data_IF_392051696245
#
_entry.id   IF_392051696245
#
_cell.length_a   1.000
_cell.length_b   1.000
_cell.length_c   1.000
_cell.angle_alpha   90.00
_cell.angle_beta   90.00
_cell.angle_gamma   90.00
#
_symmetry.space_group_name_H-M   'P 1'
#
loop_
_entity.id
_entity.type
_entity.pdbx_description
1 polymer ?
#
# COMPACT_ATOMS: atom_id res chain seq x y z
N UNK A 1 -31.22 -24.95 -34.40
CA UNK A 1 -30.29 -25.25 -35.24
C UNK A 1 -29.10 -24.62 -35.29
N UNK A 2 -27.68 -24.90 -35.00
CA UNK A 2 -26.77 -24.03 -34.91
C UNK A 2 -26.13 -24.29 -36.21
N UNK A 3 -25.47 -22.94 -36.99
CA UNK A 3 -25.12 -23.26 -38.09
C UNK A 3 -23.58 -22.79 -38.05
N UNK A 4 -22.87 -22.79 -36.84
CA UNK A 4 -21.77 -23.44 -36.42
C UNK A 4 -20.86 -24.40 -36.85
N UNK A 5 -20.04 -23.72 -38.07
CA UNK A 5 -19.11 -24.72 -38.88
C UNK A 5 -17.66 -25.14 -38.15
N UNK A 6 -17.05 -24.48 -36.76
CA UNK A 6 -16.39 -24.59 -36.04
C UNK A 6 -16.24 -24.93 -35.01
N UNK A 7 -15.64 -26.11 -34.44
CA UNK A 7 -15.65 -26.98 -33.00
C UNK A 7 -15.77 -26.03 -32.13
N UNK A 8 -16.56 -26.34 -30.98
CA UNK A 8 -16.18 -25.21 -29.49
C UNK A 8 -15.51 -26.61 -28.95
N UNK A 9 -14.10 -26.02 -28.90
CA UNK A 9 -12.93 -26.32 -28.28
C UNK A 9 -12.98 -26.54 -26.43
N UNK A 10 -13.96 -25.21 -25.88
CA UNK A 10 -13.97 -25.43 -24.30
C UNK A 10 -14.79 -24.67 -24.43
N UNK A 11 -16.28 -25.09 -23.40
CA UNK A 11 -17.36 -24.82 -22.94
C UNK A 11 -16.87 -22.97 -22.54
N UNK A 12 -18.38 -21.94 -22.33
CA UNK A 12 -17.94 -21.11 -21.43
C UNK A 12 -18.03 -21.13 -20.11
N UNK A 13 -16.80 -20.81 -19.72
CA UNK A 13 -17.27 -20.60 -18.26
C UNK A 13 -18.17 -19.98 -17.55
N UNK A 14 -18.29 -19.67 -16.29
CA UNK A 14 -19.62 -19.54 -15.26
C UNK A 14 -19.27 -17.72 -15.47
N UNK A 15 -19.81 -16.98 -15.85
CA UNK A 15 -19.84 -15.61 -16.23
C UNK A 15 -19.78 -14.98 -14.66
N UNK A 16 -20.03 -15.40 -13.58
CA UNK A 16 -20.09 -15.01 -12.09
C UNK A 16 -19.47 -15.46 -11.30
N UNK A 17 -18.09 -16.00 -11.90
CA UNK A 17 -16.81 -17.17 -11.23
C UNK A 17 -16.19 -15.77 -10.83
N UNK A 18 -16.06 -15.02 -11.65
CA UNK A 18 -15.05 -13.79 -10.78
C UNK A 18 -15.51 -13.28 -9.83
N UNK A 19 -16.72 -13.05 -9.89
CA UNK A 19 -17.30 -12.29 -7.81
C UNK A 19 -17.24 -13.27 -7.21
N UNK A 20 -17.70 -14.32 -7.29
CA UNK A 20 -17.81 -15.52 -6.19
C UNK A 20 -16.52 -15.84 -5.86
N UNK A 21 -15.81 -16.61 -7.00
CA UNK A 21 -14.10 -16.77 -6.55
C UNK A 21 -13.07 -15.76 -5.53
N UNK A 22 -13.44 -14.79 -6.21
CA UNK A 22 -13.02 -13.61 -5.47
C UNK A 22 -13.43 -13.53 -4.26
N UNK A 23 -14.84 -13.31 -3.64
CA UNK A 23 -15.32 -13.09 -2.73
C UNK A 23 -14.70 -14.47 -1.63
N UNK A 24 -15.24 -15.72 -2.44
CA UNK A 24 -14.59 -16.79 -1.22
C UNK A 24 -13.22 -16.79 -0.77
N UNK A 25 -12.15 -16.13 -1.97
CA UNK A 25 -10.63 -15.79 -1.54
C UNK A 25 -10.93 -15.10 -0.59
N UNK A 26 -11.50 -14.17 -0.49
CA UNK A 26 -11.39 -12.92 0.31
C UNK A 26 -11.96 -13.51 1.64
N UNK A 27 -12.60 -14.50 1.88
CA UNK A 27 -13.43 -15.09 3.30
C UNK A 27 -12.26 -15.98 3.68
N UNK A 28 -11.75 -16.76 2.95
CA UNK A 28 -10.94 -18.51 3.48
C UNK A 28 -9.63 -17.79 3.81
N UNK A 29 -8.91 -16.78 2.75
CA UNK A 29 -7.33 -15.87 2.75
C UNK A 29 -7.30 -14.77 3.24
N UNK A 30 -8.11 -14.02 2.65
CA UNK A 30 -8.08 -12.30 2.43
C UNK A 30 -8.08 -11.80 4.52
N UNK A 31 -8.87 -12.33 5.08
CA UNK A 31 -9.59 -12.04 6.47
C UNK A 31 -8.36 -12.63 7.18
N UNK A 32 -7.68 -13.82 7.01
CA UNK A 32 -6.87 -14.10 7.94
C UNK A 32 -5.76 -13.64 7.72
N UNK A 33 -5.23 -13.20 6.47
CA UNK A 33 -4.09 -11.67 5.97
C UNK A 33 -4.23 -10.89 6.67
N UNK A 34 -5.36 -10.12 6.67
CA UNK A 34 -5.44 -9.13 7.22
C UNK A 34 -5.16 -9.25 8.95
N UNK A 35 -5.78 -9.83 9.66
CA UNK A 35 -5.81 -10.12 10.98
C UNK A 35 -4.29 -10.62 11.43
N UNK A 36 -3.33 -11.27 10.44
CA UNK A 36 -1.95 -11.51 10.74
C UNK A 36 -1.43 -10.18 10.75
N UNK A 37 -1.66 -9.34 9.99
CA UNK A 37 -0.71 -7.76 9.44
C UNK A 37 -1.75 -7.15 10.39
N UNK A 38 -2.39 -6.87 11.07
CA UNK A 38 -2.72 -6.19 12.68
C UNK A 38 -1.81 -6.67 13.57
N UNK A 39 -2.06 -7.81 14.18
CA UNK A 39 -1.56 -8.29 14.79
C UNK A 39 0.17 -8.72 15.25
N UNK A 40 0.75 -8.68 16.18
CA UNK A 40 0.29 -8.66 17.62
C UNK A 40 0.35 -6.96 17.73
N UNK A 41 -0.87 -6.10 18.12
CA UNK A 41 -1.37 -4.85 18.38
C UNK A 41 -0.44 -4.90 19.87
N UNK A 42 0.14 -4.12 19.85
CA UNK A 42 1.38 -3.62 21.35
C UNK A 42 1.42 -2.41 21.98
N UNK A 43 0.86 -2.65 23.34
CA UNK A 43 1.07 -1.25 23.68
C UNK A 43 2.30 -0.21 23.51
N UNK A 44 2.79 1.01 23.89
CA UNK A 44 3.93 2.03 24.04
C UNK A 44 5.01 1.13 24.63
N UNK A 45 4.90 0.22 25.89
CA UNK A 45 5.58 -0.19 26.51
C UNK A 45 6.25 -1.79 25.66
N UNK A 46 4.93 -2.44 25.28
CA UNK A 46 5.49 -4.07 24.39
C UNK A 46 4.94 -4.33 25.74
N UNK A 47 4.15 -4.74 27.00
CA UNK A 47 4.28 -5.85 27.79
C UNK A 47 2.83 -5.99 27.78
N UNK A 48 2.12 -5.14 26.70
CA UNK A 48 0.70 -5.95 26.73
C UNK A 48 0.26 -5.88 25.05
N UNK A 49 -0.06 -7.22 24.57
CA UNK A 49 -0.16 -7.57 23.06
C UNK A 49 -1.26 -8.15 22.79
N UNK A 50 -1.97 -7.77 22.00
CA UNK A 50 -3.30 -8.70 21.40
C UNK A 50 -3.37 -8.52 20.53
N UNK A 51 -3.46 -9.55 19.93
CA UNK A 51 -3.28 -10.98 18.31
C UNK A 51 -4.59 -11.54 18.45
N UNK A 52 -5.03 -11.42 16.88
CA UNK A 52 -6.23 -11.81 16.65
C UNK A 52 -6.07 -12.89 15.43
N UNK A 53 -6.40 -14.10 16.01
CA UNK A 53 -6.43 -15.42 15.16
C UNK A 53 -7.67 -15.75 14.40
N UNK A 54 -8.14 -16.88 14.51
CA UNK A 54 -8.97 -17.40 13.86
C UNK A 54 -10.48 -16.20 13.99
N UNK A 55 -11.13 -16.51 12.58
CA UNK A 55 -12.47 -15.98 12.62
C UNK A 55 -13.21 -16.82 12.09
N UNK A 56 -14.94 -16.71 12.34
CA UNK A 56 -16.38 -17.53 11.96
C UNK A 56 -17.00 -16.76 11.72
N UNK A 57 -17.64 -16.97 10.94
CA UNK A 57 -19.41 -16.54 10.66
C UNK A 57 -20.30 -17.09 11.73
N UNK A 58 -21.13 -16.04 11.85
CA UNK A 58 -22.39 -17.00 12.72
C UNK A 58 -23.62 -16.87 11.08
N UNK A 59 -24.89 -17.26 11.59
CA UNK A 59 -25.77 -17.21 11.29
C UNK A 59 -26.19 -16.00 10.57
N UNK A 60 -26.95 -16.46 9.00
CA UNK A 60 -27.35 -14.94 9.28
C UNK A 60 -29.05 -14.93 9.83
N UNK A 61 -28.87 -13.70 10.43
CA UNK A 61 -30.36 -13.22 10.99
C UNK A 61 -31.81 -13.13 9.83
N UNK A 62 -31.18 -12.90 8.76
CA UNK A 62 -32.35 -12.44 8.22
C UNK A 62 -32.12 -13.46 6.85
N UNK A 63 -33.06 -14.10 6.15
CA UNK A 63 -32.52 -14.11 4.65
C UNK A 63 -32.68 -13.14 3.71
N UNK A 64 -32.45 -13.31 2.37
CA UNK A 64 -32.18 -12.62 1.43
C UNK A 64 -33.22 -11.77 0.79
N UNK A 65 -34.59 -12.55 0.97
CA UNK A 65 -36.01 -12.08 0.94
C UNK A 65 -36.43 -11.26 1.91
N UNK A 66 -36.44 -11.78 3.41
CA UNK A 66 -36.38 -10.65 4.33
C UNK A 66 -35.57 -9.34 4.15
N UNK A 67 -34.78 -9.13 4.32
CA UNK A 67 -33.32 -8.42 4.08
C UNK A 67 -33.95 -7.27 3.07
N UNK A 68 -34.47 -7.77 1.79
CA UNK A 68 -34.87 -7.16 0.47
C UNK A 68 -36.32 -6.28 1.57
N UNK A 69 -37.12 -6.81 1.80
CA UNK A 69 -38.48 -6.51 2.14
C UNK A 69 -38.54 -5.32 3.30
N UNK A 70 -37.32 -5.83 4.50
CA UNK A 70 -37.16 -5.04 5.86
C UNK A 70 -36.41 -4.18 5.43
N UNK A 71 -35.83 -3.47 4.36
CA UNK A 71 -35.09 -2.44 3.57
C UNK A 71 -33.54 -2.50 5.17
N UNK A 72 -33.23 -3.94 4.97
CA UNK A 72 -31.88 -4.24 5.56
C UNK A 72 -31.01 -5.06 5.04
N UNK A 73 -29.78 -5.13 5.82
CA UNK A 73 -28.38 -5.61 4.93
C UNK A 73 -28.53 -7.22 5.35
N UNK A 74 -28.36 -7.59 3.61
CA UNK A 74 -27.69 -9.02 4.25
C UNK A 74 -26.91 -9.62 4.71
N UNK A 75 -26.72 -9.69 6.12
CA UNK A 75 -25.38 -10.08 6.45
C UNK A 75 -24.94 -11.48 7.55
N UNK A 76 -23.82 -11.87 7.73
CA UNK A 76 -23.30 -12.74 8.72
C UNK A 76 -22.68 -11.73 10.06
N UNK A 77 -23.16 -12.53 11.30
CA UNK A 77 -22.10 -11.61 12.39
C UNK A 77 -20.32 -12.47 12.09
N UNK A 78 -19.63 -11.43 12.08
CA UNK A 78 -18.33 -12.20 12.22
C UNK A 78 -17.66 -12.16 13.95
N UNK A 79 -17.11 -13.56 14.04
CA UNK A 79 -16.83 -13.46 15.57
C UNK A 79 -15.18 -13.67 15.25
N UNK A 80 -13.90 -12.97 15.74
CA UNK A 80 -12.57 -13.48 15.98
C UNK A 80 -11.78 -13.84 17.10
N UNK A 81 -11.08 -14.55 17.20
CA UNK A 81 -10.59 -15.39 18.14
C UNK A 81 -9.54 -14.28 18.90
N UNK A 82 -9.63 -13.16 19.86
CA UNK A 82 -8.66 -12.63 20.58
C UNK A 82 -8.05 -13.14 21.32
N UNK A 83 -6.31 -12.93 21.58
CA UNK A 83 -5.56 -13.42 22.34
C UNK A 83 -4.76 -12.31 22.95
N UNK A 84 -5.21 -12.30 24.66
CA UNK A 84 -4.47 -10.57 24.93
C UNK A 84 -3.30 -11.62 25.65
N UNK A 85 -2.39 -11.12 26.09
CA UNK A 85 -1.35 -11.90 26.23
C UNK A 85 -0.40 -10.43 27.46
N UNK A 86 -0.20 -10.80 28.42
CA UNK A 86 0.17 -9.50 29.80
C UNK A 86 1.70 -10.41 29.38
N UNK A 87 2.88 -9.74 29.50
CA UNK A 87 4.31 -10.50 29.42
C UNK A 87 5.22 -10.27 30.43
N UNK A 88 4.47 -9.38 31.34
CA UNK A 88 4.91 -8.94 32.99
C UNK A 88 4.18 -10.19 33.73
N UNK A 89 3.25 -10.91 33.84
CA UNK A 89 2.77 -11.50 34.14
C UNK A 89 2.91 -13.24 33.59
N UNK A 90 2.72 -13.23 32.54
CA UNK A 90 2.73 -14.05 31.24
C UNK A 90 1.57 -14.52 31.12
N UNK A 91 0.19 -14.26 31.76
CA UNK A 91 -1.20 -14.73 31.61
C UNK A 91 -1.63 -14.44 30.10
N UNK A 92 -2.26 -15.04 29.41
CA UNK A 92 -3.08 -15.33 28.17
C UNK A 92 -4.43 -15.59 28.56
N UNK A 93 -5.16 -14.35 28.00
CA UNK A 93 -6.58 -14.13 28.08
C UNK A 93 -6.97 -14.84 26.88
N UNK A 94 -7.80 -15.79 26.13
CA UNK A 94 -8.59 -16.04 24.69
C UNK A 94 -9.63 -15.80 25.37
N UNK A 95 -10.41 -14.92 23.89
CA UNK A 95 -12.23 -14.76 23.98
C UNK A 95 -12.51 -14.32 22.45
N UNK A 96 -13.55 -15.13 22.05
CA UNK A 96 -14.05 -14.84 21.18
C UNK A 96 -15.13 -13.35 21.12
N UNK A 97 -14.57 -12.27 20.37
CA UNK A 97 -14.90 -11.47 20.30
C UNK A 97 -16.01 -11.15 18.97
N UNK A 98 -16.78 -10.79 19.27
CA UNK A 98 -18.07 -10.13 17.65
C UNK A 98 -17.31 -8.56 17.43
N UNK A 99 -17.01 -9.02 16.14
CA UNK A 99 -16.41 -7.55 15.18
C UNK A 99 -17.35 -7.00 14.77
N UNK A 100 -18.07 -7.34 14.35
CA UNK A 100 -19.59 -6.62 13.72
C UNK A 100 -20.12 -7.52 12.58
N UNK A 101 -21.25 -6.89 11.90
CA UNK A 101 -22.16 -7.82 11.00
C UNK A 101 -21.47 -7.83 9.54
N UNK A 102 -21.04 -8.53 8.83
CA UNK A 102 -20.16 -8.63 7.69
C UNK A 102 -21.33 -9.01 6.68
N UNK A 103 -21.54 -8.35 5.60
CA UNK A 103 -22.23 -8.06 3.84
C UNK A 103 -21.91 -9.30 3.78
N UNK A 104 -23.11 -10.03 3.03
CA UNK A 104 -22.72 -11.28 2.53
C UNK A 104 -23.10 -11.54 1.31
N UNK A 105 -22.22 -12.00 -0.27
CA UNK A 105 -22.38 -12.11 -1.29
C UNK A 105 -23.74 -13.15 -1.73
N UNK A 106 -24.65 -12.58 -2.33
CA UNK A 106 -25.98 -13.87 -2.73
C UNK A 106 -25.44 -14.37 -3.62
N UNK A 107 -26.31 -15.46 -3.86
CA UNK A 107 -25.58 -16.47 -5.22
C UNK A 107 -25.77 -16.10 -6.32
N UNK A 108 -26.03 -14.77 -6.71
CA UNK A 108 -26.13 -13.88 -7.73
C UNK A 108 -25.12 -13.03 -7.72
N UNK A 109 -24.45 -13.08 -7.15
CA UNK A 109 -23.31 -12.43 -7.62
C UNK A 109 -23.03 -11.22 -6.56
N UNK A 110 -24.28 -10.26 -6.05
CA UNK A 110 -24.58 -9.33 -5.13
C UNK A 110 -24.71 -9.29 -3.84
N UNK A 111 -25.05 -7.97 -3.65
CA UNK A 111 -25.10 -7.77 -1.84
C UNK A 111 -26.48 -7.21 -1.55
N UNK A 112 -27.10 -6.92 -0.71
CA UNK A 112 -28.26 -6.48 -0.11
C UNK A 112 -27.89 -5.48 0.87
N UNK A 113 -27.82 -4.31 0.36
CA UNK A 113 -27.39 -3.10 1.64
C UNK A 113 -28.88 -2.26 1.23
N UNK A 114 -29.03 -1.78 2.75
CA UNK A 114 -30.75 -1.12 3.06
C UNK A 114 -31.25 -1.92 2.19
N UNK A 115 -32.08 -3.33 1.83
CA UNK A 115 -32.75 -3.74 1.10
C UNK A 115 -32.97 -3.80 -0.51
N UNK A 116 -31.66 -2.48 -0.77
CA UNK A 116 -31.62 -2.43 -1.87
C UNK A 116 -30.12 -3.31 -2.90
N UNK A 117 -30.54 -4.38 -3.51
CA UNK A 117 -29.87 -5.01 -3.90
C UNK A 117 -28.24 -4.05 -4.77
N UNK A 118 -26.74 -4.98 -4.97
CA UNK A 118 -25.83 -3.77 -5.37
C UNK A 118 -24.49 -4.94 -5.52
N UNK A 119 -23.95 -4.30 -6.86
CA UNK A 119 -22.65 -5.21 -7.90
C UNK A 119 -21.38 -4.41 -7.02
N UNK A 120 -20.55 -5.09 -6.81
CA UNK A 120 -19.10 -4.47 -6.51
C UNK A 120 -18.55 -4.86 -8.03
N UNK A 121 -18.24 -3.75 -8.24
CA UNK A 121 -17.53 -3.88 -9.96
C UNK A 121 -15.98 -3.50 -9.25
N UNK A 122 -15.31 -4.43 -10.98
CA UNK A 122 -13.95 -5.27 -10.67
C UNK A 122 -13.46 -3.37 -10.96
N UNK A 123 -12.30 -3.14 -9.99
CA UNK A 123 -11.66 -1.54 -10.69
C UNK A 123 -10.27 -1.94 -11.30
N UNK A 124 -10.02 -1.49 -12.25
CA UNK A 124 -8.50 -1.47 -13.32
C UNK A 124 -7.74 -0.31 -12.51
N UNK A 125 -6.79 -0.84 -12.28
CA UNK A 125 -6.18 0.22 -11.08
C UNK A 125 -4.39 -0.14 -11.53
N UNK A 126 -3.62 0.69 -11.68
CA UNK A 126 -2.18 0.75 -11.89
C UNK A 126 -1.63 -0.61 -11.12
N UNK A 127 -1.72 -1.31 -10.98
CA UNK A 127 -0.67 -2.53 -10.33
C UNK A 127 0.67 -1.84 -9.51
N UNK A 128 1.47 -2.54 -8.77
CA UNK A 128 2.36 -1.46 -7.94
C UNK A 128 3.36 -2.45 -8.56
N UNK A 129 4.65 -0.98 -8.71
CA UNK A 129 5.72 -1.32 -9.14
C UNK A 129 6.72 -0.32 -9.51
N UNK A 130 7.71 -0.27 -10.76
CA UNK A 130 8.35 0.91 -11.13
C UNK A 130 7.67 1.26 -12.32
N UNK A 131 7.41 2.42 -13.02
CA UNK A 131 7.10 2.69 -13.75
C UNK A 131 8.06 4.29 -14.73
N UNK A 132 8.46 3.93 -15.85
CA UNK A 132 9.39 5.19 -16.72
C UNK A 132 8.46 6.01 -17.29
N UNK A 133 8.93 7.33 -17.78
CA UNK A 133 8.29 8.13 -18.83
C UNK A 133 9.45 9.12 -18.97
N UNK A 134 9.25 9.71 -20.49
CA UNK A 134 10.35 10.21 -20.93
C UNK A 134 8.83 11.36 -21.55
N UNK A 135 9.25 12.34 -21.47
CA UNK A 135 8.53 13.82 -22.28
C UNK A 135 9.47 15.00 -22.82
N UNK A 136 9.18 15.43 -23.79
CA UNK A 136 9.84 16.56 -24.35
C UNK A 136 9.43 17.47 -23.48
N UNK A 137 10.19 18.67 -22.51
CA UNK A 137 9.84 19.55 -22.63
C UNK A 137 9.68 20.67 -23.89
N UNK A 138 8.85 21.54 -23.82
CA UNK A 138 8.32 22.55 -24.61
C UNK A 138 9.15 23.28 -24.88
N UNK A 139 9.66 23.88 -23.59
CA UNK A 139 10.63 25.31 -23.61
C UNK A 139 11.55 25.28 -23.96
N UNK A 140 12.60 23.95 -23.57
CA UNK A 140 13.93 23.81 -23.61
C UNK A 140 13.92 22.74 -24.65
N UNK A 141 13.26 21.96 -25.07
CA UNK A 141 13.91 20.96 -26.74
C UNK A 141 14.18 19.71 -25.42
N UNK A 142 14.59 19.57 -24.03
CA UNK A 142 15.44 18.75 -23.53
C UNK A 142 14.15 17.47 -23.11
N UNK A 143 14.51 16.55 -23.37
CA UNK A 143 14.16 14.86 -22.92
C UNK A 143 13.86 14.77 -21.43
N UNK A 144 12.65 15.51 -20.49
CA UNK A 144 12.56 14.88 -18.91
C UNK A 144 11.91 13.75 -18.70
N UNK A 145 13.09 13.26 -17.89
CA UNK A 145 12.81 11.62 -17.50
C UNK A 145 12.04 11.35 -16.28
N UNK A 146 11.08 10.54 -16.25
CA UNK A 146 10.78 11.03 -14.61
C UNK A 146 10.69 8.89 -14.54
N UNK A 147 10.14 8.77 -13.27
CA UNK A 147 10.29 7.30 -12.70
C UNK A 147 9.29 7.64 -11.67
N UNK A 148 7.96 6.97 -11.19
CA UNK A 148 7.09 6.41 -10.45
C UNK A 148 7.22 4.74 -9.76
N UNK A 149 7.84 5.20 -8.39
CA UNK A 149 7.46 3.51 -7.22
C UNK A 149 5.92 3.95 -6.51
N UNK A 150 4.98 2.98 -7.05
CA UNK A 150 4.03 2.90 -6.84
C UNK A 150 3.87 1.34 -5.69
N UNK A 151 3.35 1.91 -4.44
CA UNK A 151 3.30 0.54 -3.68
C UNK A 151 1.82 0.34 -3.71
N UNK A 152 1.54 -1.00 -3.21
CA UNK A 152 0.62 -1.63 -2.76
C UNK A 152 -0.36 -0.71 -1.56
N UNK A 153 0.24 -0.41 -0.72
CA UNK A 153 0.14 0.50 0.53
C UNK A 153 1.05 1.49 0.94
N UNK A 154 1.16 2.49 1.54
CA UNK A 154 2.43 3.25 1.22
C UNK A 154 2.46 4.90 0.62
N UNK A 155 3.46 5.13 0.95
CA UNK A 155 3.65 6.81 0.31
C UNK A 155 4.53 6.25 -0.93
N UNK A 156 3.90 7.08 -2.18
CA UNK A 156 4.56 7.39 -3.21
C UNK A 156 5.80 7.86 -3.53
N UNK A 157 6.63 7.37 -4.34
CA UNK A 157 8.08 7.80 -4.81
C UNK A 157 8.14 8.46 -6.47
N UNK A 158 7.95 9.48 -6.43
CA UNK A 158 8.30 10.07 -7.83
C UNK A 158 9.24 10.75 -8.31
N UNK A 159 10.24 10.61 -9.04
CA UNK A 159 11.53 10.96 -9.46
C UNK A 159 11.45 11.24 -10.72
N UNK A 160 12.26 12.53 -11.08
CA UNK A 160 12.24 13.58 -12.28
C UNK A 160 13.16 14.15 -12.24
N UNK A 161 13.85 14.30 -13.57
CA UNK A 161 14.93 15.42 -14.18
C UNK A 161 14.32 16.92 -14.64
N UNK A 162 14.72 17.82 -14.08
CA UNK A 162 14.12 19.26 -14.66
C UNK A 162 14.91 19.59 -15.69
N UNK A 163 14.18 20.93 -16.29
CA UNK A 163 14.99 21.34 -17.46
C UNK A 163 16.87 22.11 -16.82
N UNK A 164 16.59 22.12 -15.66
CA UNK A 164 18.02 22.81 -15.43
C UNK A 164 18.54 21.97 -15.02
N UNK A 165 18.65 20.35 -15.41
CA UNK A 165 19.64 19.51 -15.06
C UNK A 165 19.22 18.74 -13.93
N UNK A 166 18.60 19.41 -13.17
CA UNK A 166 18.34 18.89 -11.98
C UNK A 166 18.08 17.22 -11.36
N UNK A 167 18.06 16.24 -10.64
CA UNK A 167 16.99 15.40 -9.96
C UNK A 167 16.61 15.51 -9.01
N UNK A 168 15.37 15.09 -8.71
CA UNK A 168 14.44 15.46 -7.66
C UNK A 168 13.60 14.60 -7.35
N UNK A 169 13.16 14.62 -6.23
CA UNK A 169 11.77 13.32 -5.72
C UNK A 169 10.80 14.54 -5.10
N UNK A 170 9.38 13.58 -5.25
CA UNK A 170 8.18 14.28 -4.62
C UNK A 170 8.00 12.72 -3.70
N UNK A 171 7.81 12.80 -2.38
CA UNK A 171 7.27 12.18 -1.47
C UNK A 171 5.47 12.43 -0.96
N UNK A 172 4.80 11.38 -1.52
CA UNK A 172 3.11 11.12 -1.60
C UNK A 172 2.61 12.64 -2.16
N UNK A 173 3.55 12.63 -3.31
CA UNK A 173 2.55 14.21 -4.20
C UNK A 173 2.96 15.75 -3.17
N UNK A 174 3.81 15.71 -2.51
CA UNK A 174 4.35 16.95 -2.11
C UNK A 174 5.50 17.39 -2.62
N UNK A 175 5.63 18.62 -1.96
CA UNK A 175 6.84 19.19 -2.82
C UNK A 175 8.33 18.60 -2.99
N UNK A 176 8.43 18.74 -4.64
CA UNK A 176 9.97 18.48 -5.16
C UNK A 176 10.77 18.80 -4.02
N UNK A 177 11.75 17.53 -3.76
CA UNK A 177 12.99 18.04 -3.00
C UNK A 177 14.26 17.54 -3.78
N UNK A 178 15.37 18.28 -3.67
CA UNK A 178 16.74 17.31 -4.26
C UNK A 178 16.94 15.79 -4.23
N UNK A 179 17.06 14.89 -5.19
CA UNK A 179 16.96 13.58 -5.01
C UNK A 179 18.39 13.31 -3.51
N UNK A 180 19.30 14.21 -3.54
CA UNK A 180 20.55 13.90 -3.05
C UNK A 180 20.48 14.54 -1.52
N UNK A 181 19.33 15.29 -1.11
CA UNK A 181 18.43 15.77 0.59
C UNK A 181 17.90 14.53 0.89
N UNK A 182 16.82 13.55 -0.11
CA UNK A 182 16.59 12.48 -0.02
C UNK A 182 17.55 11.62 0.54
N UNK A 183 18.51 10.92 -0.20
CA UNK A 183 19.06 9.91 -0.44
C UNK A 183 19.96 9.77 1.58
N UNK A 184 20.28 11.39 1.30
CA UNK A 184 21.38 11.58 2.96
C UNK A 184 20.06 11.20 3.99
N UNK A 185 18.72 12.05 3.84
CA UNK A 185 17.96 11.53 5.25
C UNK A 185 17.78 10.32 4.99
N UNK A 186 17.42 8.97 4.17
CA UNK A 186 17.65 7.82 4.60
C UNK A 186 18.50 7.35 5.10
N UNK A 187 20.02 7.92 4.65
CA UNK A 187 21.36 7.42 5.18
C UNK A 187 22.13 6.66 4.48
N UNK A 188 21.79 6.28 3.38
CA UNK A 188 22.81 5.54 2.20
C UNK A 188 23.83 6.06 2.26
N UNK A 189 24.10 7.80 2.52
CA UNK A 189 25.07 8.36 1.94
C UNK A 189 25.06 9.62 3.00
N UNK A 190 26.22 9.94 4.09
CA UNK A 190 26.49 11.38 4.86
C UNK A 190 27.33 12.60 3.42
N UNK A 191 28.31 12.32 2.87
CA UNK A 191 28.79 13.13 2.31
C UNK A 191 28.76 13.23 0.69
N UNK A 192 28.43 14.53 -0.03
CA UNK A 192 28.64 14.30 -0.93
C UNK A 192 29.34 13.60 -1.91
N UNK A 193 30.58 13.33 -2.02
CA UNK A 193 31.63 12.70 -2.50
C UNK A 193 31.22 10.89 -2.36
N UNK A 194 30.07 10.81 -1.29
CA UNK A 194 29.67 8.95 -0.90
C UNK A 194 28.75 9.67 -2.27
N UNK A 195 27.59 10.32 -2.34
CA UNK A 195 26.25 10.56 -2.92
C UNK A 195 27.09 10.11 -4.15
N UNK A 196 27.95 11.21 -4.88
CA UNK A 196 28.81 11.20 -6.35
C UNK A 196 29.42 10.20 -6.40
N UNK A 197 29.92 9.05 -5.84
CA UNK A 197 30.24 7.74 -5.83
C UNK A 197 29.32 6.83 -6.13
N UNK A 198 28.10 6.36 -5.31
CA UNK A 198 27.17 5.91 -5.27
C UNK A 198 26.20 6.13 -7.17
N UNK A 199 26.53 7.39 -7.26
CA UNK A 199 25.88 7.62 -8.94
C UNK A 199 27.29 7.32 -9.98
N UNK A 200 28.33 6.93 -9.50
CA UNK A 200 29.93 6.78 -10.75
C UNK A 200 30.11 7.90 -10.99
N UNK A 201 29.95 8.87 -9.93
CA UNK A 201 30.27 10.65 -11.03
C UNK A 201 29.11 11.24 -11.98
N UNK A 202 28.20 10.85 -11.95
CA UNK A 202 27.12 11.47 -12.98
C UNK A 202 27.31 13.01 -12.62
N UNK A 203 27.45 13.50 -13.97
CA UNK A 203 27.34 15.01 -14.11
C UNK A 203 25.70 15.40 -13.36
N UNK A 204 24.80 15.00 -13.58
CA UNK A 204 23.42 15.45 -13.23
C UNK A 204 23.36 15.22 -12.06
N UNK A 205 24.44 14.55 -11.04
CA UNK A 205 24.36 14.75 -9.54
C UNK A 205 25.05 15.80 -9.22
N UNK A 206 26.10 15.75 -9.86
CA UNK A 206 27.36 17.27 -9.42
C UNK A 206 26.54 18.44 -9.52
N UNK A 207 25.60 18.51 -10.94
CA UNK A 207 24.48 19.68 -10.65
C UNK A 207 23.20 20.03 -9.52
N UNK A 208 22.98 18.62 -9.02
CA UNK A 208 22.26 18.60 -7.90
C UNK A 208 22.91 19.19 -6.72
N UNK A 209 23.90 18.05 -6.71
CA UNK A 209 24.95 18.45 -5.60
C UNK A 209 25.11 20.02 -5.22
N UNK A 210 25.52 20.81 -5.89
CA UNK A 210 25.66 22.32 -6.24
C UNK A 210 24.29 23.28 -6.05
N UNK A 211 23.68 22.64 -6.40
CA UNK A 211 21.90 23.13 -6.24
C UNK A 211 21.40 23.21 -4.53
N UNK A 212 21.85 21.67 -3.75
CA UNK A 212 20.71 20.77 -2.67
C UNK A 212 21.89 21.73 -1.83
N UNK A 213 20.77 22.65 -0.67
CA UNK A 213 21.09 23.80 0.39
C UNK A 213 21.28 22.68 1.39
N UNK A 214 20.92 21.61 1.00
CA UNK A 214 21.29 20.73 2.89
C UNK A 214 22.65 20.10 2.57
N UNK A 215 23.68 20.11 3.34
CA UNK A 215 24.90 19.38 3.40
C UNK A 215 24.91 18.81 4.66
N UNK A 216 23.97 18.30 5.64
CA UNK A 216 24.06 17.19 6.35
C UNK A 216 22.62 16.32 6.65
N UNK A 217 22.94 15.26 7.25
CA UNK A 217 22.05 14.51 7.49
C UNK A 217 20.55 15.05 8.35
N UNK A 218 21.19 15.60 9.53
CA UNK A 218 19.78 16.65 10.24
C UNK A 218 19.18 16.91 9.53
N UNK A 219 19.88 18.04 8.64
CA UNK A 219 19.33 19.25 7.69
C UNK A 219 18.58 18.47 7.15
N UNK A 220 18.56 17.28 6.16
CA UNK A 220 17.95 16.76 5.25
C UNK A 220 16.42 16.32 5.42
N UNK A 221 16.68 15.66 7.03
CA UNK A 221 15.84 15.31 7.86
C UNK A 221 14.18 16.06 8.09
N UNK A 222 15.04 17.76 8.51
CA UNK A 222 14.14 18.59 8.79
C UNK A 222 13.97 18.84 7.64
N UNK A 223 14.39 18.82 6.09
CA UNK A 223 13.77 19.26 5.42
C UNK A 223 12.55 18.31 4.52
N UNK A 224 12.69 17.07 4.33
CA UNK A 224 11.60 16.14 4.30
C UNK A 224 10.76 16.44 5.45
N UNK A 225 10.64 16.42 6.29
CA UNK A 225 9.72 16.46 6.88
C UNK A 225 8.65 17.33 6.96
N UNK A 226 9.23 18.96 6.81
CA UNK A 226 8.97 20.01 6.66
C UNK A 226 8.04 20.41 5.27
N UNK A 227 8.36 19.56 4.26
CA UNK A 227 7.15 19.27 2.99
C UNK A 227 6.87 18.04 3.17
N UNK A 228 6.68 17.21 4.14
CA UNK A 228 5.92 16.40 4.09
C UNK A 228 4.57 16.44 5.17
N UNK A 229 4.74 17.28 6.20
CA UNK A 229 4.16 17.81 7.41
C UNK A 229 4.59 19.24 7.50
N UNK A 230 3.86 20.12 6.80
CA UNK A 230 4.08 21.74 6.61
C UNK A 230 3.51 22.75 7.49
N UNK A 231 4.29 23.27 8.52
CA UNK A 231 3.39 23.80 9.47
C UNK A 231 3.44 23.89 11.55
N UNK A 232 4.17 22.31 11.21
CA UNK A 232 3.97 21.18 12.44
C UNK A 232 5.47 21.61 12.91
N UNK A 233 6.09 21.69 14.28
CA UNK A 233 7.46 22.03 14.56
C UNK A 233 8.05 20.63 14.51
N UNK A 234 9.67 20.47 14.37
CA UNK A 234 10.12 19.92 13.39
C UNK A 234 11.61 19.63 14.45
N UNK A 235 11.58 18.49 15.06
CA UNK A 235 13.08 17.98 15.82
C UNK A 235 13.93 16.77 14.71
N UNK A 236 14.84 16.93 14.89
CA UNK A 236 15.66 15.72 14.05
C UNK A 236 14.98 14.50 14.20
N UNK A 237 14.49 14.19 15.64
CA UNK A 237 14.12 12.87 16.18
C UNK A 237 12.44 12.73 15.79
N UNK A 238 11.83 13.58 15.63
CA UNK A 238 10.50 13.38 14.85
C UNK A 238 10.72 13.32 13.61
N UNK A 239 11.64 13.84 12.96
CA UNK A 239 11.94 13.77 11.39
C UNK A 239 12.66 12.09 11.16
N UNK A 240 13.22 11.54 11.52
CA UNK A 240 13.99 10.37 11.78
C UNK A 240 12.89 9.17 11.85
N UNK A 241 11.58 9.47 12.96
CA UNK A 241 11.04 8.93 13.41
C UNK A 241 9.60 8.44 12.33
N UNK A 242 9.63 9.69 11.62
CA UNK A 242 8.67 9.94 10.78
C UNK A 242 9.04 8.85 9.15
N UNK A 243 10.09 9.04 9.03
CA UNK A 243 10.98 8.23 8.05
C UNK A 243 10.91 6.72 7.88
N UNK A 244 11.50 6.64 9.50
CA UNK A 244 11.44 4.96 9.69
C UNK A 244 9.93 4.71 9.25
N UNK A 245 8.92 5.05 9.90
CA UNK A 245 7.66 4.93 9.72
C UNK A 245 6.89 4.81 8.19
N UNK A 246 7.55 5.54 7.70
CA UNK A 246 7.10 5.65 6.32
C UNK A 246 7.58 4.90 4.98
N UNK A 247 8.95 4.38 5.17
CA UNK A 247 9.43 3.91 4.41
C UNK A 247 10.45 2.03 4.79
N UNK A 248 10.58 2.18 6.31
CA UNK A 248 11.10 1.33 6.80
C UNK A 248 10.08 -0.17 7.44
N UNK A 249 8.71 0.55 7.49
CA UNK A 249 7.74 -0.11 8.91
C UNK A 249 7.25 -0.69 7.47
N UNK A 250 7.17 -2.12 7.76
CA UNK A 250 6.49 -2.86 6.75
C UNK A 250 4.78 -2.75 7.29
N UNK A 251 4.63 -2.81 8.11
CA UNK A 251 2.91 -2.42 8.35
C UNK A 251 2.48 -1.00 8.15
N UNK A 252 3.35 -0.14 7.22
CA UNK A 252 2.92 0.94 6.59
C UNK A 252 3.37 0.94 5.40
N UNK A 253 4.08 0.53 4.87
CA UNK A 253 4.74 0.17 3.57
C UNK A 253 5.15 -1.12 2.79
N UNK A 254 4.17 -1.68 1.98
CA UNK A 254 4.34 -2.57 1.28
C UNK A 254 4.14 -2.45 -0.63
N UNK A 255 5.02 -3.19 -1.30
CA UNK A 255 5.25 -3.13 -2.52
C UNK A 255 4.24 -4.36 -2.86
N UNK A 256 3.46 -5.11 -2.48
CA UNK A 256 2.46 -6.25 -2.25
C UNK A 256 4.04 -7.19 -3.33
N UNK A 257 3.07 -8.87 -3.31
CA UNK A 257 3.63 -9.68 -3.94
C UNK A 257 3.77 -9.33 -5.47
N UNK A 258 2.67 -8.73 -5.65
CA UNK A 258 2.44 -8.61 -7.62
C UNK A 258 3.65 -7.35 -7.79
N UNK A 259 3.68 -6.24 -6.81
CA UNK A 259 4.83 -5.42 -7.18
C UNK A 259 6.42 -5.56 -6.45
N UNK A 260 6.55 -6.70 -5.87
CA UNK A 260 8.29 -6.87 -5.82
C UNK A 260 8.18 -7.93 -6.95
N UNK A 261 8.05 -8.54 -7.21
CA UNK A 261 7.92 -9.77 -8.66
C UNK A 261 7.98 -8.31 -9.76
N UNK A 262 7.15 -7.56 -10.04
CA UNK A 262 7.33 -6.44 -11.10
C UNK A 262 8.51 -5.83 -10.94
N UNK A 263 9.30 -5.17 -9.51
CA UNK A 263 10.28 -4.77 -9.68
C UNK A 263 11.54 -5.46 -9.87
N UNK A 264 11.33 -6.67 -9.54
CA UNK A 264 12.58 -7.45 -9.93
C UNK A 264 12.77 -8.25 -11.08
N UNK A 265 11.71 -8.47 -11.73
CA UNK A 265 11.66 -8.53 -13.66
C UNK A 265 12.32 -7.20 -14.23
N UNK A 266 11.51 -6.15 -13.52
CA UNK A 266 12.47 -4.51 -14.06
C UNK A 266 13.83 -4.36 -14.06
N UNK A 267 14.09 -4.84 -13.06
CA UNK A 267 15.47 -4.64 -12.52
C UNK A 267 16.27 -5.36 -12.65
N UNK A 268 15.67 -6.79 -13.08
CA UNK A 268 16.86 -8.06 -13.16
C UNK A 268 17.60 -8.80 -11.80
N UNK A 269 16.69 -8.42 -10.89
CA UNK A 269 16.65 -8.99 -9.38
C UNK A 269 16.91 -10.41 -9.65
N UNK A 270 16.60 -10.93 -9.02
CA UNK A 270 16.59 -12.86 -8.86
C UNK A 270 14.92 -12.89 -8.07
#
# INVERSE_FOLDING_TARGET
>A
MSFAKIPETQPLPNLLDIQHESFEWFLDHGLQGIFSEASPIEDFTGNLALELTDHRFGDAPLSIEDAKEQDSNYSKPLFVTARFLNRDTGEIKEQQVFLGDFPMMTPNGTFIVNGTERVVVSQLVRSPGVYFNATRDKTSDRVLHAAKVIPGRGAWLEFDTDKKGTVGVRVDRKRRQYVTTFIRALGFAETDEEILELFNGSDMIRETLEKDTTSTRDEALLDLYRKLRPGELTTVESARGLIKTLFLNPKRYDLTRVGRYKLDQKFGRP
#
